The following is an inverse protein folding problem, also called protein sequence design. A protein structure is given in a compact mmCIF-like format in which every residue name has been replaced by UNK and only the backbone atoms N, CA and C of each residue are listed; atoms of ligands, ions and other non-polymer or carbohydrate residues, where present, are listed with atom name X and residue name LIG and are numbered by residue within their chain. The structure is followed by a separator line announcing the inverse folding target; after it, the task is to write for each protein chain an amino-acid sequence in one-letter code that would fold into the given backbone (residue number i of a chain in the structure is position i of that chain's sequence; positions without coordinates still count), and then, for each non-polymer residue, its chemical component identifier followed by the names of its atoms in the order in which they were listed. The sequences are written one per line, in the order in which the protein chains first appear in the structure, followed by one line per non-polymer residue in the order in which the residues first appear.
data_IF_155758044148
#
_entry.id   IF_155758044148
#
_cell.length_a   1.000
_cell.length_b   1.000
_cell.length_c   1.000
_cell.angle_alpha   90.00
_cell.angle_beta   90.00
_cell.angle_gamma   90.00
#
_symmetry.space_group_name_H-M   'P 1'
#
loop_
_entity.id
_entity.type
_entity.pdbx_description
1 polymer ?
#
# COMPACT_ATOMS: atom_id res chain seq x y z
N UNK A 1 2.15 22.34 22.91
CA UNK A 1 0.78 21.74 22.95
C UNK A 1 0.83 20.69 21.70
N UNK A 2 0.90 18.85 23.29
CA UNK A 2 0.57 17.82 22.05
C UNK A 2 -1.13 17.81 21.26
N UNK A 3 -1.02 17.12 19.92
CA UNK A 3 -2.06 17.12 19.64
C UNK A 3 -2.81 16.50 20.50
N UNK A 4 -4.48 16.66 19.97
CA UNK A 4 -5.29 15.91 21.15
C UNK A 4 -5.91 14.62 20.53
N UNK A 5 -5.85 13.71 21.03
CA UNK A 5 -5.93 12.23 20.25
C UNK A 5 -7.57 12.63 19.82
N UNK A 6 -7.66 11.63 19.36
CA UNK A 6 -9.26 12.06 18.69
C UNK A 6 -10.27 11.18 19.69
N UNK A 7 -11.32 11.33 19.85
CA UNK A 7 -12.12 10.90 20.25
C UNK A 7 -12.49 9.19 19.92
N UNK A 8 -12.99 7.89 20.30
CA UNK A 8 -13.08 6.93 19.60
C UNK A 8 -14.31 7.07 18.90
N UNK A 9 -15.40 8.08 18.80
CA UNK A 9 -16.32 8.12 17.81
C UNK A 9 -15.55 8.98 16.72
N UNK A 10 -14.57 9.95 16.87
CA UNK A 10 -13.92 10.36 15.24
C UNK A 10 -13.16 9.08 14.64
N UNK A 11 -12.55 8.68 15.66
CA UNK A 11 -11.39 7.24 14.93
C UNK A 11 -12.26 6.54 14.06
N UNK A 12 -13.79 5.76 14.56
CA UNK A 12 -14.61 5.21 14.12
C UNK A 12 -15.14 5.77 12.65
N UNK A 13 -15.84 7.21 12.95
CA UNK A 13 -15.84 7.84 11.87
C UNK A 13 -15.13 7.90 10.70
N UNK A 14 -14.14 8.08 11.11
CA UNK A 14 -12.39 8.01 9.94
C UNK A 14 -12.44 6.74 9.39
N UNK A 15 -12.52 5.22 9.78
CA UNK A 15 -12.40 4.15 9.39
C UNK A 15 -13.52 4.19 8.67
N UNK A 16 -14.33 4.22 8.58
CA UNK A 16 -16.21 4.02 8.18
C UNK A 16 -15.89 4.69 6.76
N UNK A 17 -15.75 5.96 6.71
CA UNK A 17 -14.96 7.16 5.84
C UNK A 17 -14.47 6.72 4.97
N UNK A 18 -13.24 5.53 5.13
CA UNK A 18 -11.89 5.27 4.42
C UNK A 18 -12.70 4.10 3.76
N UNK A 19 -13.40 2.74 4.79
CA UNK A 19 -13.79 1.89 3.86
C UNK A 19 -14.73 2.15 2.77
N UNK A 20 -15.93 2.88 3.16
CA UNK A 20 -16.84 3.15 2.58
C UNK A 20 -16.60 3.97 1.18
N UNK A 21 -15.27 5.01 1.25
CA UNK A 21 -14.96 5.40 0.10
C UNK A 21 -14.17 4.52 -1.20
N UNK A 22 -13.41 3.12 -0.75
CA UNK A 22 -13.04 2.41 -1.32
C UNK A 22 -12.33 1.33 -0.34
N UNK A 23 -13.31 0.22 -0.38
CA UNK A 23 -13.01 -0.73 0.51
C UNK A 23 -12.22 -1.48 -0.07
N UNK A 24 -11.65 -2.01 -1.80
CA UNK A 24 -10.90 -2.43 -1.84
C UNK A 24 -9.76 -2.20 -2.02
N UNK A 25 -9.18 -0.66 -2.14
CA UNK A 25 -7.98 0.03 -1.47
C UNK A 25 -7.48 -0.39 -0.06
N UNK A 26 -9.06 -0.01 0.57
CA UNK A 26 -8.83 -0.35 2.23
C UNK A 26 -7.94 -1.55 2.48
N UNK A 27 -8.20 -2.87 1.21
CA UNK A 27 -8.40 -4.15 1.77
C UNK A 27 -6.80 -4.71 1.47
N UNK A 28 -6.68 -4.04 0.32
CA UNK A 28 -4.99 -4.15 -0.23
C UNK A 28 -4.24 -3.22 0.94
N UNK A 29 -4.00 -2.00 1.94
CA UNK A 29 -3.25 -1.58 2.63
C UNK A 29 -3.62 -2.91 3.74
N UNK A 30 -4.51 -3.48 4.40
CA UNK A 30 -4.29 -4.45 5.14
C UNK A 30 -3.67 -5.75 5.12
N UNK A 31 -4.07 -6.45 3.38
CA UNK A 31 -3.05 -7.34 2.85
C UNK A 31 -1.41 -7.19 3.06
N UNK A 32 -1.36 -5.60 2.24
CA UNK A 32 0.08 -5.59 2.24
C UNK A 32 0.44 -5.25 3.90
N UNK A 33 -0.09 -4.64 4.66
CA UNK A 33 0.26 -4.91 6.09
C UNK A 33 0.78 -6.59 6.67
N UNK A 34 -0.78 -6.84 6.40
CA UNK A 34 -0.50 -8.21 7.36
C UNK A 34 0.66 -9.14 6.51
N UNK A 35 1.01 -9.21 5.44
CA UNK A 35 2.09 -10.08 4.32
C UNK A 35 3.49 -9.35 5.23
N UNK A 36 3.85 -8.42 4.85
CA UNK A 36 4.59 -7.54 5.53
C UNK A 36 4.78 -8.25 7.25
N UNK A 37 4.06 -8.05 8.12
CA UNK A 37 4.13 -8.89 9.33
C UNK A 37 4.31 -9.86 9.19
N UNK A 38 3.71 -11.11 8.89
CA UNK A 38 3.98 -12.62 8.77
C UNK A 38 5.39 -12.61 8.04
N UNK A 39 6.05 -12.18 7.29
CA UNK A 39 7.14 -12.16 6.78
C UNK A 39 8.41 -12.68 7.93
N UNK A 40 8.91 -13.48 7.69
CA UNK A 40 10.43 -14.11 8.45
C UNK A 40 11.57 -12.50 8.28
N UNK A 41 11.50 -11.77 7.07
CA UNK A 41 11.74 -10.71 6.80
C UNK A 41 10.96 -9.23 7.59
N UNK A 42 10.28 -9.64 8.93
CA UNK A 42 9.01 -8.48 9.52
C UNK A 42 9.95 -7.02 9.79
N UNK A 43 11.46 -7.29 10.39
CA UNK A 43 11.83 -6.21 11.02
C UNK A 43 12.31 -5.46 9.61
N UNK A 44 12.96 -5.76 8.40
CA UNK A 44 13.32 -5.18 6.98
C UNK A 44 11.97 -4.25 6.53
N UNK A 45 11.07 -5.02 6.56
CA UNK A 45 9.84 -5.22 5.29
C UNK A 45 8.85 -4.50 6.15
N UNK A 46 8.62 -4.36 7.05
CA UNK A 46 7.34 -3.75 7.99
C UNK A 46 7.90 -2.41 8.39
N UNK A 47 8.13 -1.78 6.95
CA UNK A 47 8.13 -0.27 7.38
C UNK A 47 7.20 0.32 6.76
N UNK A 48 6.33 1.62 7.40
CA UNK A 48 6.74 2.21 8.69
C UNK A 48 6.42 0.91 9.53
N UNK A 49 6.60 0.84 10.47
CA UNK A 49 6.42 0.12 11.74
C UNK A 49 5.56 0.64 12.63
N UNK A 50 4.02 0.36 13.24
CA UNK A 50 3.74 0.99 14.21
C UNK A 50 4.21 1.57 15.36
N UNK A 51 4.07 2.84 16.07
CA UNK A 51 4.85 2.93 16.55
C UNK A 51 4.03 3.10 18.68
N UNK A 52 3.00 2.63 18.47
CA UNK A 52 2.45 1.52 19.40
C UNK A 52 2.94 0.45 19.99
N UNK A 53 3.25 -0.48 19.01
CA UNK A 53 4.38 -1.70 19.33
C UNK A 53 5.86 -1.09 19.53
N UNK A 54 6.06 0.05 19.38
CA UNK A 54 7.60 0.18 19.45
C UNK A 54 7.80 0.77 20.50
N UNK A 55 9.05 -0.08 21.29
CA UNK A 55 10.08 1.25 21.91
C UNK A 55 11.01 1.51 21.92
N UNK A 56 11.88 2.29 22.59
CA UNK A 56 13.86 2.97 22.43
C UNK A 56 14.26 1.48 21.87
N UNK A 57 14.09 0.58 22.05
CA UNK A 57 14.56 -0.75 22.21
C UNK A 57 14.70 -1.54 22.11
N UNK A 58 13.46 -2.41 21.06
CA UNK A 58 12.57 -3.35 20.63
C UNK A 58 11.18 -2.89 19.80
N UNK A 59 11.01 -4.03 18.78
CA UNK A 59 9.43 -4.00 18.44
C UNK A 59 9.15 -5.43 18.75
N UNK A 60 7.79 -4.86 19.50
CA UNK A 60 7.12 -6.39 19.75
C UNK A 60 6.29 -6.63 18.75
N UNK A 61 6.77 -7.11 18.33
CA UNK A 61 5.75 -8.18 16.68
C UNK A 61 4.74 -9.42 17.25
N UNK A 62 4.96 -9.93 18.44
CA UNK A 62 3.84 -10.93 18.67
C UNK A 62 2.69 -10.01 19.22
N UNK A 63 2.76 -9.27 20.25
CA UNK A 63 1.48 -8.13 20.21
C UNK A 63 1.04 -7.75 19.16
N UNK A 64 1.42 -6.88 18.43
CA UNK A 64 0.98 -6.37 17.09
C UNK A 64 0.38 -7.57 16.02
N UNK A 65 1.01 -8.85 16.22
CA UNK A 65 0.29 -10.22 15.29
C UNK A 65 -1.04 -10.34 16.02
N UNK A 66 -0.76 -10.44 17.44
CA UNK A 66 -2.20 -10.83 18.42
C UNK A 66 -3.51 -10.00 17.95
N UNK A 67 -2.99 -8.69 17.84
CA UNK A 67 -3.68 -7.26 17.70
C UNK A 67 -4.67 -7.23 15.98
N UNK A 68 -3.39 -7.55 15.07
CA UNK A 68 -4.23 -8.31 13.86
C UNK A 68 -4.90 -9.20 13.08
N UNK A 69 -4.76 -10.25 14.33
CA UNK A 69 -5.10 -11.42 14.20
C UNK A 69 -6.74 -11.15 14.81
N UNK A 70 -6.80 -10.32 15.43
CA UNK A 70 -8.25 -10.08 16.30
C UNK A 70 -9.23 -8.74 15.58
N UNK A 71 -8.36 -8.41 14.24
CA UNK A 71 -9.08 -7.60 13.84
C UNK A 71 -10.35 -8.41 12.82
N UNK A 72 -11.68 -7.30 12.68
CA UNK A 72 -12.80 -7.82 12.28
C UNK A 72 -12.77 -8.03 10.42
N UNK A 73 -13.17 -8.62 9.85
CA UNK A 73 -13.03 -8.52 8.24
C UNK A 73 -13.93 -7.04 7.88
N UNK A 74 -13.10 -6.53 6.75
CA UNK A 74 -13.78 -5.19 6.31
C UNK A 74 -15.18 -4.65 6.09
N UNK A 75 -16.04 -6.18 5.90
CA UNK A 75 -17.27 -6.18 6.29
C UNK A 75 -18.20 -6.18 7.39
N UNK A 76 -17.58 -6.71 8.03
CA UNK A 76 -18.51 -6.24 9.51
C UNK A 76 -17.78 -5.41 10.41
N UNK A 77 -17.07 -4.18 9.74
CA UNK A 77 -16.88 -3.17 10.63
C UNK A 77 -18.13 -2.61 11.02
N UNK A 78 -19.12 -2.43 10.44
CA UNK A 78 -20.22 -1.29 10.92
C UNK A 78 -21.03 -1.57 12.28
N UNK A 79 -20.72 -3.34 12.11
CA UNK A 79 -21.53 -4.01 13.57
C UNK A 79 -20.65 -4.59 14.81
N UNK A 80 -19.70 -4.89 14.14
CA UNK A 80 -18.28 -5.48 15.27
C UNK A 80 -17.99 -4.51 15.89
N UNK A 81 -18.50 -2.75 16.20
CA UNK A 81 -18.17 -1.79 16.84
C UNK A 81 -18.34 -1.63 17.77
N UNK A 82 -19.05 -2.35 18.79
CA UNK A 82 -19.03 -2.11 20.37
C UNK A 82 -18.23 -2.94 20.92
N UNK A 83 -17.51 -4.09 20.61
CA UNK A 83 -16.77 -4.87 21.66
C UNK A 83 -15.32 -4.70 21.43
N UNK A 84 -14.54 -4.07 20.38
CA UNK A 84 -13.45 -4.34 20.36
C UNK A 84 -12.36 -3.59 21.15
N UNK A 85 -11.39 -3.63 21.47
CA UNK A 85 -10.35 -3.00 22.50
C UNK A 85 -10.30 -1.84 21.56
N UNK A 86 -9.69 -0.27 22.23
CA UNK A 86 -9.22 0.59 21.49
C UNK A 86 -7.88 0.55 20.90
N UNK A 87 -6.90 0.11 21.61
CA UNK A 87 -5.69 -0.60 20.67
C UNK A 87 -5.79 -0.89 19.24
N UNK A 88 -6.86 -1.89 19.19
CA UNK A 88 -7.33 -2.92 17.77
C UNK A 88 -7.66 -1.54 16.52
N UNK A 89 -8.53 -0.82 17.20
CA UNK A 89 -8.86 0.10 16.33
C UNK A 89 -7.57 1.17 15.81
N UNK A 90 -7.02 1.69 17.24
CA UNK A 90 -5.96 2.34 16.28
C UNK A 90 -4.96 2.27 15.98
N UNK A 91 -4.89 0.42 15.88
CA UNK A 91 -4.03 0.12 14.61
C UNK A 91 -4.53 -0.01 13.35
N UNK A 92 -6.00 -0.05 13.39
CA UNK A 92 -6.89 -0.68 12.23
C UNK A 92 -6.35 1.15 11.07
N UNK A 93 -6.62 1.90 12.07
CA UNK A 93 -7.10 3.39 11.92
C UNK A 93 -5.55 3.88 11.03
N UNK A 94 -4.44 3.26 12.35
CA UNK A 94 -2.85 4.04 11.61
C UNK A 94 -3.09 3.06 10.27
N UNK A 95 -3.24 1.76 10.04
CA UNK A 95 -2.94 0.87 8.86
C UNK A 95 -3.87 1.89 7.67
N UNK A 96 -4.91 2.01 7.80
CA UNK A 96 -5.80 3.37 6.48
C UNK A 96 -5.09 4.25 6.41
N UNK A 97 -4.55 5.06 7.21
CA UNK A 97 -3.80 6.19 7.29
C UNK A 97 -2.58 6.09 6.56
N UNK A 98 -3.09 7.42 5.54
CA UNK A 98 -1.20 7.74 4.72
C UNK A 98 -1.49 8.82 4.54
N UNK A 99 -0.16 9.81 5.11
CA UNK A 99 -0.51 11.43 5.14
C UNK A 99 0.11 11.79 3.72
N UNK A 100 1.01 10.87 2.96
CA UNK A 100 1.63 11.05 1.69
C UNK A 100 1.19 11.19 0.55
N UNK A 101 0.11 9.61 0.32
CA UNK A 101 -0.25 9.13 -0.53
C UNK A 101 -2.08 8.54 -0.16
N UNK A 102 -2.76 8.29 -1.19
CA UNK A 102 -3.78 7.67 -1.48
C UNK A 102 -3.96 6.37 -1.93
N UNK A 103 -4.57 4.93 -2.05
CA UNK A 103 -4.37 4.22 -3.42
C UNK A 103 -6.05 4.12 -3.65
N UNK A 104 -6.16 3.92 -4.75
CA UNK A 104 -7.65 4.39 -5.53
C UNK A 104 -7.56 2.99 -6.38
N UNK A 105 -8.66 2.71 -6.40
CA UNK A 105 -9.18 0.97 -7.35
C UNK A 105 -9.53 1.70 -8.21
N UNK A 106 -8.94 1.40 -9.43
CA UNK A 106 -9.17 1.55 -10.67
C UNK A 106 -9.81 0.86 -12.09
N UNK A 107 -10.59 1.68 -13.10
CA UNK A 107 -10.88 0.30 -14.16
C UNK A 107 -9.88 -0.13 -14.89
N UNK A 108 -10.18 -1.48 -15.86
CA UNK A 108 -9.23 -2.16 -16.72
C UNK A 108 -9.06 -1.45 -17.49
N UNK A 109 -9.96 -0.28 -17.61
CA UNK A 109 -9.57 0.12 -19.08
C UNK A 109 -8.16 1.55 -19.05
N UNK A 110 -7.94 1.60 -17.57
CA UNK A 110 -6.83 2.37 -17.19
C UNK A 110 -5.74 1.40 -17.22
N UNK A 111 -6.20 -0.44 -17.32
CA UNK A 111 -4.64 -1.48 -17.98
C UNK A 111 -4.33 -1.07 -19.47
N UNK A 112 -5.18 -0.52 -20.04
CA UNK A 112 -5.10 -0.60 -21.49
C UNK A 112 -4.16 0.51 -22.12
N UNK A 113 -4.17 1.88 -21.57
CA UNK A 113 -3.28 2.89 -21.18
C UNK A 113 -2.08 2.38 -20.58
N UNK A 114 -1.84 1.73 -19.44
CA UNK A 114 -0.53 1.36 -18.78
C UNK A 114 0.20 0.77 -19.90
N UNK A 115 -0.71 -0.43 -20.68
CA UNK A 115 0.35 -1.04 -22.00
C UNK A 115 0.84 -0.65 -22.99
N UNK A 116 -0.39 0.68 -23.55
CA UNK A 116 -0.01 1.88 -24.05
C UNK A 116 1.16 2.33 -24.10
N UNK A 117 1.54 2.95 -22.44
CA UNK A 117 2.41 4.03 -22.02
C UNK A 117 3.54 3.02 -21.89
N UNK A 118 3.85 1.95 -21.58
CA UNK A 118 4.93 0.75 -21.63
C UNK A 118 5.16 0.17 -22.67
N UNK A 119 4.62 0.26 -23.88
CA UNK A 119 4.58 -0.32 -25.16
C UNK A 119 4.32 -2.08 -24.95
N UNK A 120 4.19 -2.66 -24.50
CA UNK A 120 3.39 -4.10 -24.16
C UNK A 120 2.62 -4.34 -24.89
N UNK A 121 2.44 -5.62 -25.67
CA UNK A 121 1.34 -6.04 -26.55
C UNK A 121 0.37 -6.50 -25.29
N UNK A 122 -0.86 -7.06 -25.92
CA UNK A 122 -2.26 -7.24 -24.98
C UNK A 122 -2.16 -9.00 -25.03
N UNK A 123 -0.99 -8.88 -26.12
CA UNK A 123 -1.21 -10.63 -26.25
C UNK A 123 0.03 -11.79 -24.97
N UNK A 124 1.01 -10.92 -24.63
CA UNK A 124 1.76 -11.33 -23.63
C UNK A 124 1.57 -11.38 -22.46
N UNK A 125 0.61 -10.49 -21.82
CA UNK A 125 -0.05 -10.26 -20.37
C UNK A 125 -1.04 -10.79 -19.84
N UNK A 126 -1.45 -11.49 -18.86
CA UNK A 126 -2.77 -11.53 -18.10
C UNK A 126 -2.99 -10.28 -17.62
N UNK A 127 -4.30 -10.28 -17.98
CA UNK A 127 -4.97 -8.53 -17.36
C UNK A 127 -5.12 -9.34 -15.99
N UNK A 128 -4.61 -7.67 -14.74
CA UNK A 128 -4.97 -7.92 -13.60
C UNK A 128 -6.81 -8.26 -12.87
N UNK A 129 -6.44 -8.91 -12.36
CA UNK A 129 -8.01 -9.16 -11.98
C UNK A 129 -8.34 -7.48 -10.68
N UNK A 130 -7.49 -7.26 -10.63
CA UNK A 130 -7.38 -5.63 -9.51
C UNK A 130 -6.71 -5.06 -9.67
N UNK A 131 -6.70 -3.59 -9.94
CA UNK A 131 -5.82 -2.75 -10.62
C UNK A 131 -5.89 -1.58 -9.51
N UNK A 132 -4.89 -0.98 -8.86
CA UNK A 132 -4.60 0.58 -8.14
C UNK A 132 -3.98 1.37 -8.89
N UNK A 133 -4.25 3.01 -8.55
CA UNK A 133 -3.62 3.69 -8.95
C UNK A 133 -3.30 4.48 -7.15
N UNK A 134 -1.79 4.82 -7.19
CA UNK A 134 -1.36 5.87 -6.32
C UNK A 134 -1.41 7.22 -6.46
N UNK A 135 -2.13 7.68 -5.85
CA UNK A 135 -2.23 8.56 -5.79
C UNK A 135 -1.40 9.89 -4.63
N UNK A 136 0.02 10.87 -5.27
CA UNK A 136 0.44 11.71 -4.23
C UNK A 136 -0.23 12.91 -3.75
N UNK A 137 0.21 13.01 -2.34
CA UNK A 137 -0.35 14.39 -2.46
C UNK A 137 0.78 15.82 -2.57
N UNK A 138 -0.20 16.67 -3.27
CA UNK A 138 0.56 17.94 -4.23
C UNK A 138 1.88 18.16 -3.65
N UNK A 139 2.34 18.28 -2.01
CA UNK A 139 3.57 18.36 -1.85
C UNK A 139 4.81 17.69 -2.51
N UNK A 140 4.39 16.56 -2.98
CA UNK A 140 5.74 15.22 -3.24
C UNK A 140 5.07 15.30 -4.62
N UNK A 141 4.14 15.33 -5.25
CA UNK A 141 3.93 15.38 -6.82
C UNK A 141 5.14 16.53 -7.27
N UNK A 142 4.39 17.84 -6.91
CA UNK A 142 5.89 18.85 -7.09
C UNK A 142 7.02 18.93 -7.21
N UNK A 143 7.63 18.04 -5.92
CA UNK A 143 8.97 17.33 -5.67
C UNK A 143 8.95 17.24 -7.22
N UNK A 144 8.63 15.60 -7.37
CA UNK A 144 8.50 14.73 -8.25
C UNK A 144 8.77 15.89 -9.71
N UNK A 145 7.93 17.27 -9.74
CA UNK A 145 8.10 17.60 -11.15
C UNK A 145 8.83 18.75 -11.02
N UNK A 146 9.76 19.10 -10.29
CA UNK A 146 10.72 20.01 -10.09
C UNK A 146 11.87 19.12 -10.29
N UNK A 147 11.91 17.94 -9.96
CA UNK A 147 12.97 16.62 -10.32
C UNK A 147 13.34 16.59 -11.50
N UNK A 148 12.08 16.26 -12.27
CA UNK A 148 11.71 15.73 -13.76
C UNK A 148 12.77 17.05 -14.33
N UNK A 149 11.97 17.82 -14.45
CA UNK A 149 12.21 19.54 -15.13
C UNK A 149 11.30 18.94 -16.59
N UNK A 150 12.17 19.36 -17.84
CA UNK A 150 11.75 19.17 -18.77
C UNK A 150 11.88 17.87 -19.85
N UNK A 151 12.09 16.86 -18.83
CA UNK A 151 12.55 15.42 -19.03
C UNK A 151 11.96 14.99 -19.32
N UNK A 152 11.54 13.74 -20.43
CA UNK A 152 10.08 12.77 -20.32
C UNK A 152 10.02 11.71 -19.25
N UNK A 153 8.93 10.99 -19.26
CA UNK A 153 8.62 10.06 -18.53
C UNK A 153 8.41 8.76 -19.15
N UNK A 154 9.05 7.72 -19.02
CA UNK A 154 9.31 6.41 -18.86
C UNK A 154 8.14 5.78 -17.99
N UNK A 155 7.40 4.82 -18.53
CA UNK A 155 6.96 4.00 -17.84
C UNK A 155 7.33 2.70 -17.50
N UNK A 156 7.87 1.92 -16.78
CA UNK A 156 7.92 0.59 -16.59
C UNK A 156 7.62 -0.10 -15.35
N UNK A 157 7.53 -1.91 -15.63
CA UNK A 157 7.02 -2.35 -14.54
C UNK A 157 8.60 -3.21 -13.51
N UNK A 158 7.83 -3.36 -12.48
CA UNK A 158 9.16 -3.75 -11.48
C UNK A 158 8.02 -4.40 -10.72
N UNK A 159 8.66 -6.09 -10.84
CA UNK A 159 7.95 -7.11 -9.60
C UNK A 159 8.58 -7.15 -8.43
N UNK A 160 7.85 -7.85 -7.73
CA UNK A 160 8.65 -8.16 -6.24
C UNK A 160 7.52 -8.71 -5.58
N UNK A 161 7.96 -9.65 -4.05
CA UNK A 161 7.36 -10.35 -3.22
C UNK A 161 6.18 -9.48 -2.92
N UNK A 162 5.34 -9.91 -2.38
CA UNK A 162 4.06 -9.50 -1.75
C UNK A 162 4.66 -8.42 -0.21
N UNK A 163 5.63 -9.15 0.55
CA UNK A 163 5.77 -8.31 1.72
C UNK A 163 6.53 -7.21 1.56
N UNK A 164 7.04 -7.12 0.57
CA UNK A 164 7.89 -5.85 0.23
C UNK A 164 6.66 -4.86 0.48
N UNK A 165 5.81 -4.72 -0.11
CA UNK A 165 4.96 -3.75 -1.12
C UNK A 165 4.29 -2.83 0.20
N UNK A 166 4.75 -2.91 1.31
CA UNK A 166 4.18 -2.39 2.28
C UNK A 166 5.42 -0.94 2.48
N UNK A 167 6.03 -1.90 2.48
CA UNK A 167 7.39 -0.74 2.11
C UNK A 167 7.31 0.23 1.03
N UNK A 168 7.49 -0.57 0.10
CA UNK A 168 7.64 0.05 -1.33
C UNK A 168 6.64 1.04 -1.60
N UNK A 169 5.72 1.17 -0.61
CA UNK A 169 4.23 2.27 -0.70
C UNK A 169 4.63 3.10 0.33
N UNK A 170 5.20 2.78 1.05
CA UNK A 170 5.46 4.17 2.07
C UNK A 170 7.00 4.92 1.82
N UNK A 171 8.27 3.67 1.26
CA UNK A 171 9.32 4.46 1.42
C UNK A 171 9.88 4.80 -0.27
N UNK A 172 9.40 3.88 -1.47
CA UNK A 172 9.60 4.04 -2.51
C UNK A 172 10.41 2.51 -2.66
N UNK A 173 10.74 2.29 -3.77
CA UNK A 173 11.48 1.28 -3.99
C UNK A 173 13.17 1.61 -3.48
N UNK A 174 13.83 0.83 -3.22
CA UNK A 174 15.14 0.33 -2.69
C UNK A 174 15.60 0.31 -3.35
N UNK A 175 16.59 1.60 -4.15
CA UNK A 175 17.45 1.90 -5.07
C UNK A 175 18.67 1.85 -4.64
N UNK A 176 19.60 0.75 -4.95
CA UNK A 176 20.90 1.03 -4.66
C UNK A 176 21.28 2.27 -5.14
N UNK A 177 21.68 3.22 -4.64
CA UNK A 177 22.56 4.51 -4.91
C UNK A 177 21.55 5.41 -5.46
N UNK A 178 20.13 5.62 -5.64
CA UNK A 178 20.48 7.09 -5.88
C UNK A 178 18.24 7.06 -5.36
N UNK A 179 18.27 8.76 -4.46
CA UNK A 179 17.16 8.76 -3.90
C UNK A 179 15.79 9.16 -4.64
N UNK A 180 15.30 8.76 -5.28
CA UNK A 180 13.88 8.72 -6.25
C UNK A 180 12.72 8.28 -5.37
N UNK A 181 11.57 8.88 -5.52
CA UNK A 181 10.42 8.91 -5.29
C UNK A 181 9.21 9.01 -6.49
N UNK A 182 8.81 8.21 -7.10
CA UNK A 182 7.84 8.36 -8.06
C UNK A 182 6.33 8.01 -7.82
N UNK A 183 5.47 8.61 -8.73
CA UNK A 183 3.87 8.04 -8.91
C UNK A 183 4.08 7.00 -9.60
N UNK A 184 3.29 6.18 -9.04
CA UNK A 184 3.03 4.25 -9.01
C UNK A 184 1.67 4.25 -9.20
N UNK A 185 1.46 3.12 -10.39
CA UNK A 185 0.48 1.91 -10.66
C UNK A 185 0.89 0.47 -9.65
N UNK A 186 -0.52 0.27 -8.79
CA UNK A 186 0.18 -1.88 -8.46
C UNK A 186 -0.94 -2.50 -9.24
N UNK A 187 -0.68 -3.41 -9.72
CA UNK A 187 -1.41 -4.26 -10.81
C UNK A 187 -0.96 -5.65 -10.15
N UNK A 188 -2.27 -5.87 -9.83
CA UNK A 188 -2.49 -7.78 -8.74
C UNK A 188 -2.91 -8.83 -10.03
N UNK A 189 -2.50 -9.66 -9.90
CA UNK A 189 -2.96 -10.56 -10.61
C UNK A 189 -2.67 -12.42 -9.48
N UNK A 190 -3.60 -13.03 -10.23
CA UNK A 190 -3.66 -14.53 -9.20
C UNK A 190 -3.29 -15.27 -10.30
N UNK A 191 -3.53 -15.37 -11.07
CA UNK A 191 -2.41 -16.29 -12.29
C UNK A 191 -1.39 -16.30 -12.33
N UNK A 192 -0.21 -17.18 -12.90
CA UNK A 192 0.81 -17.18 -12.85
C UNK A 192 1.26 -17.97 -14.48
N UNK A 193 2.27 -17.09 -15.68
CA UNK A 193 2.54 -17.69 -16.93
C UNK A 193 4.23 -17.44 -16.53
N UNK A 194 4.41 -18.86 -17.37
CA UNK A 194 5.90 -19.06 -16.88
C UNK A 194 6.95 -18.39 -17.52
N UNK A 195 6.58 -17.09 -18.02
CA UNK A 195 7.82 -15.89 -18.41
C UNK A 195 7.78 -14.82 -17.60
N UNK A 196 7.09 -15.20 -15.96
CA UNK A 196 7.27 -14.12 -14.81
C UNK A 196 8.01 -15.31 -13.87
N UNK A 197 9.79 -14.83 -14.37
CA UNK A 197 10.64 -15.97 -13.36
C UNK A 197 11.14 -14.89 -12.08
N UNK A 198 10.33 -15.42 -10.86
CA UNK A 198 10.29 -15.10 -9.76
C UNK A 198 9.15 -13.86 -9.27
N UNK A 199 8.09 -14.49 -9.13
CA UNK A 199 7.05 -14.19 -8.23
C UNK A 199 5.36 -15.13 -8.57
N UNK A 200 5.36 -15.69 -7.07
CA UNK A 200 4.06 -16.07 -6.46
C UNK A 200 3.68 -14.47 -6.08
N UNK A 201 2.25 -14.99 -6.69
CA UNK A 201 1.51 -13.37 -7.00
C UNK A 201 2.37 -12.16 -7.93
N UNK A 202 2.14 -11.82 -9.17
CA UNK A 202 3.15 -10.98 -9.84
C UNK A 202 2.26 -9.49 -9.63
N UNK A 203 2.61 -8.83 -8.44
CA UNK A 203 2.61 -7.65 -8.35
C UNK A 203 3.71 -6.70 -9.47
N UNK A 204 2.97 -5.78 -9.84
CA UNK A 204 3.88 -5.14 -11.01
C UNK A 204 3.26 -3.70 -10.00
N UNK A 205 4.90 -3.18 -9.89
CA UNK A 205 4.75 -2.13 -9.74
C UNK A 205 5.45 -0.86 -10.81
N UNK A 206 4.46 -0.20 -11.14
CA UNK A 206 5.04 0.72 -12.09
C UNK A 206 5.39 2.08 -11.69
N UNK A 207 6.47 2.37 -12.29
CA UNK A 207 7.08 3.89 -11.98
C UNK A 207 7.67 4.75 -12.98
N UNK A 208 7.34 6.09 -12.96
CA UNK A 208 8.14 7.54 -13.73
C UNK A 208 9.53 7.40 -13.59
N UNK A 209 10.17 6.66 -14.76
CA UNK A 209 11.55 7.25 -15.08
C UNK A 209 11.48 9.04 -15.69
N UNK A 210 12.69 9.28 -15.27
CA UNK A 210 13.55 10.65 -15.38
C UNK A 210 14.62 10.41 -16.69
#
# INVERSE_FOLDING_TARGET
MLPRKPSDAALREKIKEATGRDILAADLKCSLFVSALQSYKRDSVLRPFPGLYANEESKDFDALLADTNALPSLKELPESISDTDKRTWDLFSWILSSKFLTIQSTKKKEYEKIQELTGMSSDAVPTPDFLFEIVYCDQMNAKFDETRGERNLIYAFHGSRLENFHSILHNGLHCHLNRVRFPIFLALNTQLHPSFTNSEACFKHMYKRV
#
